data_IF_366223035228
#
_entry.id   IF_366223035228
#
_cell.length_a   1.000
_cell.length_b   1.000
_cell.length_c   1.000
_cell.angle_alpha   90.00
_cell.angle_beta   90.00
_cell.angle_gamma   90.00
#
_symmetry.space_group_name_H-M   'P 1'
#
loop_
_entity.id
_entity.type
_entity.pdbx_description
1 polymer ?
#
# COMPACT_ATOMS: atom_id res chain seq x y z
N UNK A 1 102.50 1.02 4.55
CA UNK A 1 101.37 0.87 5.80
C UNK A 1 100.30 1.77 4.85
N UNK A 2 99.25 0.87 4.28
CA UNK A 2 98.48 1.60 3.39
C UNK A 2 97.23 1.07 4.10
N UNK A 3 95.84 2.14 4.52
CA UNK A 3 94.91 1.76 5.34
C UNK A 3 93.71 1.62 4.15
N UNK A 4 93.22 0.32 3.65
CA UNK A 4 92.36 0.64 2.20
C UNK A 4 90.87 0.94 2.86
N UNK A 5 89.95 1.99 2.66
CA UNK A 5 88.67 2.49 2.97
C UNK A 5 87.60 1.48 1.92
N UNK A 6 86.79 0.73 2.73
CA UNK A 6 85.73 0.34 1.82
C UNK A 6 84.72 1.04 2.27
N UNK A 7 84.04 1.90 1.02
CA UNK A 7 82.64 2.34 0.63
C UNK A 7 81.29 1.98 0.40
N UNK A 8 80.25 1.20 1.73
CA UNK A 8 79.20 0.87 1.36
C UNK A 8 78.66 1.52 0.33
N UNK A 9 77.93 0.92 -0.68
CA UNK A 9 76.95 1.71 -1.00
C UNK A 9 75.34 1.31 -0.80
N UNK A 10 74.95 1.96 -0.46
CA UNK A 10 73.09 1.69 0.20
C UNK A 10 72.58 1.82 -1.17
N UNK A 11 71.66 0.77 -1.36
CA UNK A 11 71.32 0.85 -2.66
C UNK A 11 69.10 1.32 -2.23
N UNK A 12 68.61 2.36 -1.85
CA UNK A 12 67.39 2.43 -1.67
C UNK A 12 66.51 2.11 -3.22
N UNK A 13 65.93 0.82 -2.75
CA UNK A 13 64.85 0.44 -3.51
C UNK A 13 63.47 1.01 -3.07
N UNK A 14 63.50 2.61 -4.08
CA UNK A 14 61.99 3.03 -3.77
C UNK A 14 60.90 2.27 -4.71
N UNK A 15 59.95 1.43 -3.78
CA UNK A 15 58.65 0.89 -4.51
C UNK A 15 57.76 2.45 -4.24
N UNK A 16 57.62 2.88 -6.24
CA UNK A 16 56.28 3.04 -6.27
C UNK A 16 55.01 2.28 -5.92
N UNK A 17 54.13 2.51 -5.24
CA UNK A 17 52.96 2.11 -4.44
C UNK A 17 52.60 2.67 -5.77
N UNK A 18 52.02 2.29 -7.44
CA UNK A 18 50.90 2.73 -7.71
C UNK A 18 49.19 2.14 -7.69
N UNK A 19 48.68 3.38 -6.65
CA UNK A 19 47.56 2.89 -6.30
C UNK A 19 46.68 3.30 -7.71
N UNK A 20 46.13 1.99 -8.01
CA UNK A 20 45.32 2.26 -9.13
C UNK A 20 43.98 2.93 -8.58
N UNK A 21 43.56 4.03 -9.07
CA UNK A 21 42.18 4.83 -9.61
C UNK A 21 40.88 3.84 -9.54
N UNK A 22 40.77 3.32 -7.91
CA UNK A 22 39.18 2.68 -8.20
C UNK A 22 38.12 3.93 -8.79
N UNK A 23 37.97 3.25 -10.23
CA UNK A 23 36.74 3.64 -11.11
C UNK A 23 35.55 3.33 -10.37
N UNK A 24 35.38 4.90 -9.90
CA UNK A 24 33.75 5.08 -9.62
C UNK A 24 32.83 4.97 -10.59
N UNK A 25 32.41 3.54 -10.61
CA UNK A 25 31.60 3.61 -12.15
C UNK A 25 30.75 4.60 -11.83
N UNK A 26 30.64 5.64 -12.77
CA UNK A 26 29.50 6.73 -12.68
C UNK A 26 27.73 6.21 -12.81
N UNK A 27 27.23 6.61 -11.98
CA UNK A 27 25.88 5.85 -12.07
C UNK A 27 25.19 6.12 -13.75
N UNK A 28 24.85 5.44 -14.49
CA UNK A 28 23.33 6.23 -15.58
C UNK A 28 22.22 6.57 -15.10
N UNK A 29 22.20 7.77 -14.67
CA UNK A 29 21.58 8.46 -14.04
C UNK A 29 21.12 9.61 -14.85
N UNK A 30 19.81 9.98 -15.82
CA UNK A 30 19.76 10.81 -16.59
C UNK A 30 18.80 11.72 -15.94
N UNK A 31 18.56 12.84 -16.43
CA UNK A 31 17.63 14.17 -15.56
C UNK A 31 15.99 13.02 -15.85
N UNK A 32 15.34 13.12 -14.57
CA UNK A 32 13.88 12.96 -14.82
C UNK A 32 13.03 13.96 -14.24
N UNK A 33 12.34 13.75 -14.59
CA UNK A 33 10.94 14.52 -14.19
C UNK A 33 9.41 13.77 -13.68
N UNK A 34 9.35 13.38 -12.44
CA UNK A 34 8.67 12.09 -12.39
C UNK A 34 6.89 12.29 -11.64
N UNK A 35 5.70 12.11 -12.22
CA UNK A 35 4.47 12.57 -11.91
C UNK A 35 4.66 11.58 -11.68
N UNK A 36 4.28 11.56 -9.33
CA UNK A 36 3.54 10.30 -8.93
C UNK A 36 2.47 10.91 -8.15
N UNK A 37 1.32 10.27 -8.85
CA UNK A 37 -0.10 10.67 -8.26
C UNK A 37 -0.28 9.73 -7.29
N UNK A 38 -1.82 10.14 -6.45
CA UNK A 38 -2.17 9.41 -5.14
C UNK A 38 -3.89 10.22 -5.08
N UNK A 39 -4.53 8.82 -3.84
CA UNK A 39 -5.41 9.69 -3.98
C UNK A 39 -6.17 11.03 -3.04
N UNK A 40 -5.19 10.57 -1.43
CA UNK A 40 -5.70 10.83 -0.40
C UNK A 40 -4.74 12.52 -0.29
N UNK A 41 -4.69 13.15 0.52
CA UNK A 41 -4.45 14.42 0.59
C UNK A 41 -2.96 14.58 0.89
N UNK A 42 -2.39 15.62 1.14
CA UNK A 42 -1.03 15.81 1.44
C UNK A 42 -0.32 15.61 2.97
N UNK A 43 -1.39 15.76 4.05
CA UNK A 43 -1.07 15.75 5.22
C UNK A 43 -1.56 14.10 5.87
N UNK A 44 -2.27 13.33 4.89
CA UNK A 44 -2.59 12.17 5.40
C UNK A 44 -0.82 10.95 5.25
N UNK A 45 -1.40 9.80 6.02
CA UNK A 45 -0.03 9.07 6.01
C UNK A 45 0.39 8.67 4.14
N UNK A 46 -0.57 8.28 3.49
CA UNK A 46 -0.17 8.53 2.03
C UNK A 46 0.56 9.49 1.58
N UNK A 47 0.19 10.98 1.73
CA UNK A 47 1.06 12.18 0.92
C UNK A 47 2.41 12.24 2.06
N UNK A 48 2.48 11.73 3.28
CA UNK A 48 3.59 11.67 4.26
C UNK A 48 4.39 10.86 3.28
N UNK A 49 4.64 9.81 3.13
CA UNK A 49 5.33 8.96 2.35
C UNK A 49 5.48 8.99 0.90
N UNK A 50 4.75 9.10 0.43
CA UNK A 50 5.18 10.12 -1.29
C UNK A 50 5.75 11.33 -1.18
N UNK A 51 5.88 12.36 -0.08
CA UNK A 51 7.41 13.08 -0.12
C UNK A 51 7.92 12.95 0.13
N UNK A 52 8.36 11.86 1.35
CA UNK A 52 9.25 11.19 1.98
C UNK A 52 9.96 10.24 0.70
N UNK A 53 9.58 9.57 0.01
CA UNK A 53 9.90 8.93 -1.53
C UNK A 53 10.66 9.93 -2.63
N UNK A 54 9.80 11.26 -2.50
CA UNK A 54 10.28 11.90 -3.57
C UNK A 54 11.78 12.43 -3.19
N UNK A 55 11.95 12.92 -1.74
CA UNK A 55 13.13 12.98 -0.94
C UNK A 55 13.91 12.29 -1.34
N UNK A 56 13.83 11.20 -1.13
CA UNK A 56 14.88 9.80 -1.44
C UNK A 56 15.13 9.92 -3.04
N UNK A 57 14.60 9.80 -3.45
CA UNK A 57 14.77 9.61 -5.13
C UNK A 57 15.63 10.73 -5.55
N UNK A 58 14.83 11.93 -5.18
CA UNK A 58 16.01 13.63 -5.28
C UNK A 58 17.82 12.78 -4.83
N UNK A 59 17.85 12.77 -3.46
CA UNK A 59 19.03 12.33 -2.72
C UNK A 59 19.46 11.20 -3.52
N UNK A 60 19.56 10.25 -3.35
CA UNK A 60 20.04 8.71 -4.20
C UNK A 60 20.30 8.94 -5.89
N UNK A 61 19.37 9.88 -6.32
CA UNK A 61 20.22 10.35 -7.68
C UNK A 61 20.96 11.72 -7.85
N UNK A 62 21.56 11.74 -6.63
CA UNK A 62 22.23 13.06 -6.70
C UNK A 62 20.99 14.39 -7.20
N UNK A 63 19.99 14.55 -6.99
CA UNK A 63 19.14 15.67 -7.77
C UNK A 63 18.88 15.27 -9.26
N UNK A 64 19.12 14.25 -9.92
CA UNK A 64 18.93 14.51 -11.42
C UNK A 64 17.79 13.77 -11.41
N UNK A 65 16.91 13.31 -10.93
CA UNK A 65 16.11 12.64 -10.54
C UNK A 65 14.65 12.99 -9.84
N UNK A 66 13.18 13.70 -10.16
CA UNK A 66 12.92 14.57 -9.20
C UNK A 66 11.07 14.01 -9.29
N UNK A 67 10.48 13.76 -7.95
CA UNK A 67 9.29 13.95 -7.87
C UNK A 67 8.58 14.81 -8.09
N UNK A 68 7.47 15.04 -8.57
CA UNK A 68 6.34 15.83 -8.44
C UNK A 68 5.11 14.79 -7.87
N UNK A 69 5.04 15.46 -6.83
CA UNK A 69 4.21 14.73 -5.58
C UNK A 69 2.51 15.38 -5.83
N UNK A 70 1.44 14.67 -6.14
CA UNK A 70 0.27 15.15 -6.77
C UNK A 70 -1.20 14.38 -6.01
N UNK A 71 -1.08 15.11 -5.43
CA UNK A 71 -2.27 14.07 -3.81
C UNK A 71 -3.61 14.71 -4.39
N UNK A 72 -4.84 14.31 -3.69
CA UNK A 72 -6.10 14.54 -3.50
C UNK A 72 -6.68 14.20 -4.99
N UNK A 73 -6.47 13.04 -5.70
CA UNK A 73 -6.45 12.39 -6.78
C UNK A 73 -6.85 13.63 -8.03
N UNK A 74 -5.66 14.54 -7.86
CA UNK A 74 -5.71 15.69 -9.09
C UNK A 74 -5.53 15.28 -10.41
N UNK A 75 -4.93 14.40 -10.29
CA UNK A 75 -4.57 13.29 -12.10
C UNK A 75 -5.65 12.34 -11.95
N UNK A 76 -7.32 12.29 -11.25
CA UNK A 76 -7.94 11.44 -11.38
C UNK A 76 -8.62 10.35 -10.34
N UNK A 77 -9.29 9.74 -10.32
CA UNK A 77 -9.14 8.81 -9.49
C UNK A 77 -8.25 7.51 -9.56
N UNK A 78 -7.74 6.39 -8.57
CA UNK A 78 -7.21 5.34 -9.06
C UNK A 78 -7.29 4.86 -10.47
N UNK A 79 -8.32 3.75 -10.78
CA UNK A 79 -8.82 3.80 -12.09
C UNK A 79 -8.11 4.07 -12.98
N UNK A 80 -8.51 5.74 -13.16
CA UNK A 80 -8.16 6.57 -14.41
C UNK A 80 -6.69 6.80 -14.37
N UNK A 81 -5.79 6.79 -13.28
CA UNK A 81 -4.66 6.95 -12.94
C UNK A 81 -4.16 5.67 -13.58
N UNK A 82 -4.48 4.09 -13.41
CA UNK A 82 -3.73 3.04 -13.24
C UNK A 82 -3.58 2.85 -15.32
N UNK A 83 -4.96 3.43 -15.62
CA UNK A 83 -5.43 3.62 -17.39
C UNK A 83 -3.91 4.12 -17.55
N UNK A 84 -3.71 5.76 -16.92
CA UNK A 84 -2.45 6.39 -17.53
C UNK A 84 -1.44 5.64 -17.70
N UNK A 85 -0.79 5.19 -16.31
CA UNK A 85 0.14 4.23 -16.14
C UNK A 85 0.29 3.31 -17.31
N UNK A 86 -0.78 2.41 -17.88
CA UNK A 86 -0.58 1.66 -18.67
C UNK A 86 -0.40 2.04 -20.15
N UNK A 87 -1.24 3.75 -19.98
CA UNK A 87 -0.90 4.23 -21.30
C UNK A 87 0.30 4.93 -22.02
N UNK A 88 1.32 5.08 -20.81
CA UNK A 88 2.39 5.90 -20.34
C UNK A 88 2.25 7.19 -20.34
N UNK A 89 1.01 7.94 -20.10
CA UNK A 89 0.92 9.31 -20.09
C UNK A 89 1.12 9.59 -18.77
N UNK A 90 1.44 8.57 -17.11
CA UNK A 90 2.13 8.57 -15.95
C UNK A 90 2.93 8.21 -15.97
N UNK A 91 4.02 8.65 -15.27
CA UNK A 91 5.05 7.55 -14.64
C UNK A 91 4.74 6.63 -13.67
N UNK A 92 4.68 7.13 -12.11
CA UNK A 92 3.59 6.63 -11.33
C UNK A 92 3.02 7.23 -10.28
N UNK A 93 1.94 6.29 -9.36
CA UNK A 93 1.20 6.55 -8.81
C UNK A 93 0.96 5.56 -7.34
N UNK A 94 0.27 5.97 -6.37
CA UNK A 94 0.35 4.78 -5.29
C UNK A 94 -1.28 5.12 -5.26
N UNK A 95 -1.84 3.82 -5.06
CA UNK A 95 -3.54 3.55 -4.94
C UNK A 95 -3.83 2.07 -4.28
N UNK A 96 -4.98 1.56 -4.09
CA UNK A 96 -5.46 0.71 -3.26
C UNK A 96 -5.77 -0.72 -3.86
N UNK A 97 -4.80 -2.01 -3.85
CA UNK A 97 -4.47 -2.68 -4.37
C UNK A 97 -6.22 -3.40 -5.28
N UNK A 98 -7.24 -2.73 -4.19
CA UNK A 98 -8.76 -3.46 -4.93
C UNK A 98 -9.10 -2.78 -5.83
N UNK A 99 -8.71 -1.84 -6.62
CA UNK A 99 -9.01 -1.25 -7.98
C UNK A 99 -8.20 -2.03 -9.06
N UNK A 100 -7.15 -2.60 -8.46
CA UNK A 100 -6.47 -3.22 -9.85
C UNK A 100 -7.39 -4.53 -10.34
N UNK A 101 -8.27 -5.05 -9.68
CA UNK A 101 -8.87 -6.35 -9.41
C UNK A 101 -9.07 -6.34 -10.89
N UNK A 102 -10.05 -5.58 -11.69
CA UNK A 102 -10.12 -5.47 -13.23
C UNK A 102 -8.88 -5.99 -13.92
N UNK A 103 -7.76 -5.88 -13.88
CA UNK A 103 -7.00 -5.68 -14.29
C UNK A 103 -6.10 -6.46 -14.10
N UNK A 104 -5.85 -7.26 -12.88
CA UNK A 104 -5.60 -8.58 -12.54
C UNK A 104 -6.24 -8.98 -11.29
N UNK A 105 -6.84 -10.49 -11.81
CA UNK A 105 -7.73 -11.03 -11.03
C UNK A 105 -6.79 -11.20 -9.15
N UNK A 106 -5.96 -11.78 -9.70
CA UNK A 106 -5.05 -11.98 -8.12
C UNK A 106 -4.43 -10.98 -6.97
N UNK A 107 -5.22 -9.90 -7.28
CA UNK A 107 -5.41 -8.50 -6.46
C UNK A 107 -6.37 -8.79 -6.09
N UNK A 108 -7.55 -9.33 -6.04
CA UNK A 108 -8.78 -9.58 -5.29
C UNK A 108 -8.34 -10.95 -3.80
N UNK A 109 -6.97 -11.53 -3.93
CA UNK A 109 -6.65 -11.60 -2.93
C UNK A 109 -6.45 -11.07 -1.71
N UNK A 110 -5.53 -9.99 -1.65
CA UNK A 110 -5.77 -8.65 -0.60
C UNK A 110 -7.36 -8.08 0.00
N UNK A 111 -8.46 -8.92 -0.78
CA UNK A 111 -9.36 -7.84 -0.17
C UNK A 111 -10.27 -9.28 0.34
N UNK A 112 -10.21 -10.04 0.39
CA UNK A 112 -10.34 -11.56 0.94
C UNK A 112 -10.74 -11.26 2.72
N UNK A 113 -12.04 -10.91 2.84
CA UNK A 113 -12.69 -10.47 3.96
C UNK A 113 -11.77 -11.75 5.42
N UNK A 114 -11.46 -11.11 6.27
CA UNK A 114 -10.80 -11.85 7.33
C UNK A 114 -9.40 -12.33 7.25
N UNK A 115 -8.91 -12.27 5.83
CA UNK A 115 -7.34 -12.81 5.59
C UNK A 115 -6.15 -13.01 6.44
N UNK A 116 -6.47 -11.51 7.21
CA UNK A 116 -5.56 -11.03 8.31
C UNK A 116 -5.73 -11.06 9.32
N UNK A 117 -4.95 -11.70 10.58
CA UNK A 117 -5.30 -11.49 11.89
C UNK A 117 -4.57 -10.06 12.37
N UNK A 118 -3.42 -9.76 11.64
CA UNK A 118 -2.59 -8.80 11.87
C UNK A 118 -1.87 -8.11 10.98
N UNK A 119 -1.29 -6.79 11.50
CA UNK A 119 -0.45 -6.00 10.28
C UNK A 119 0.88 -7.31 10.14
N UNK A 120 1.29 -7.89 11.14
CA UNK A 120 2.34 -8.91 10.96
C UNK A 120 2.16 -9.94 9.95
N UNK A 121 0.88 -10.53 9.87
CA UNK A 121 0.80 -11.77 8.76
C UNK A 121 0.52 -10.67 7.41
N UNK A 122 -0.26 -9.83 7.37
CA UNK A 122 0.19 -8.76 6.46
C UNK A 122 1.48 -8.93 5.41
N UNK A 123 2.18 -7.88 6.60
CA UNK A 123 3.86 -7.87 6.08
C UNK A 123 4.18 -8.92 5.90
N UNK A 124 4.28 -10.10 6.84
CA UNK A 124 5.00 -11.70 6.18
C UNK A 124 4.75 -12.20 4.43
N UNK A 125 2.93 -11.97 4.19
CA UNK A 125 2.54 -12.24 3.42
C UNK A 125 3.33 -11.20 2.11
N UNK A 126 2.33 -10.04 1.99
CA UNK A 126 2.65 -9.12 0.96
C UNK A 126 4.29 -9.00 0.71
N UNK A 127 5.51 -9.01 1.40
CA UNK A 127 6.46 -9.17 1.38
C UNK A 127 7.48 -9.82 1.47
N UNK A 128 6.99 -11.12 1.22
CA UNK A 128 7.10 -12.63 0.74
C UNK A 128 6.82 -13.05 -0.89
N UNK A 129 7.58 -14.65 -0.66
CA UNK A 129 7.19 -15.07 -2.47
C UNK A 129 5.64 -14.85 -2.67
N UNK A 130 4.72 -15.15 -1.85
CA UNK A 130 2.81 -14.69 -2.46
C UNK A 130 2.96 -13.73 -2.62
N UNK A 131 3.67 -12.75 -2.55
CA UNK A 131 3.05 -10.84 -2.57
C UNK A 131 4.05 -10.76 -3.89
N UNK A 132 4.74 -11.37 -4.20
CA UNK A 132 5.80 -11.34 -5.25
C UNK A 132 5.46 -11.89 -5.90
N UNK A 133 4.44 -12.98 -6.10
CA UNK A 133 3.86 -13.38 -7.15
C UNK A 133 2.91 -12.68 -8.09
N UNK A 134 2.02 -12.33 -6.70
CA UNK A 134 0.90 -11.56 -7.49
C UNK A 134 1.65 -10.24 -8.40
N UNK A 135 2.38 -9.02 -7.64
CA UNK A 135 3.06 -8.48 -8.16
C UNK A 135 3.34 -8.44 -9.57
N UNK A 136 4.10 -9.98 -10.05
CA UNK A 136 4.82 -10.51 -11.30
C UNK A 136 3.29 -10.65 -12.60
N UNK A 137 2.44 -10.62 -12.13
CA UNK A 137 1.48 -10.82 -12.79
C UNK A 137 0.99 -8.99 -13.45
N UNK A 138 1.90 -7.80 -13.06
CA UNK A 138 1.25 -6.94 -13.23
C UNK A 138 1.92 -6.06 -14.87
N UNK A 139 2.98 -7.09 -14.95
CA UNK A 139 4.26 -6.21 -15.97
C UNK A 139 3.74 -6.54 -17.22
N UNK A 140 2.74 -8.12 -17.67
CA UNK A 140 1.76 -8.41 -18.54
C UNK A 140 1.15 -7.65 -19.38
N UNK A 141 0.12 -6.64 -18.11
CA UNK A 141 -0.78 -5.47 -17.84
C UNK A 141 -0.26 -4.29 -17.97
N UNK A 142 0.90 -4.00 -18.57
CA UNK A 142 1.80 -2.84 -18.65
C UNK A 142 2.16 -1.72 -17.66
N UNK A 143 1.71 -2.43 -16.13
CA UNK A 143 2.57 -1.78 -14.76
C UNK A 143 3.65 -2.46 -14.41
N UNK A 144 4.27 -2.14 -13.41
CA UNK A 144 5.41 -2.88 -12.43
C UNK A 144 4.72 -2.10 -11.26
N UNK A 145 4.80 -3.26 -10.34
CA UNK A 145 4.75 -3.13 -8.71
C UNK A 145 6.29 -3.02 -7.91
N UNK A 146 5.97 -1.91 -7.17
CA UNK A 146 8.00 -2.01 -6.54
C UNK A 146 7.43 -2.26 -5.05
N UNK A 147 6.45 -1.90 -4.31
CA UNK A 147 6.18 -2.37 -2.79
C UNK A 147 4.67 -1.80 -2.27
N UNK A 148 4.23 -3.06 -1.57
CA UNK A 148 3.68 -2.38 -0.67
C UNK A 148 3.49 -1.62 0.59
N UNK A 149 2.51 -1.01 0.63
CA UNK A 149 1.99 0.00 1.55
C UNK A 149 0.99 -0.79 2.29
N UNK A 150 0.79 0.21 3.63
CA UNK A 150 -0.30 0.01 4.30
C UNK A 150 -1.50 1.12 4.02
N UNK A 151 -2.83 0.73 3.85
CA UNK A 151 -4.02 1.31 3.86
C UNK A 151 -4.18 0.85 5.17
N UNK A 152 -4.36 -0.01 5.97
CA UNK A 152 -4.75 -0.69 7.11
C UNK A 152 -6.02 -1.72 7.07
N UNK A 153 -6.61 -1.82 8.37
CA UNK A 153 -7.70 -2.42 8.73
C UNK A 153 -8.51 -1.75 8.74
N UNK A 154 -9.75 -2.07 8.02
CA UNK A 154 -10.95 -1.31 7.18
C UNK A 154 -12.20 -1.32 8.30
N UNK A 155 -12.68 -0.76 8.83
CA UNK A 155 -13.95 -0.34 9.37
C UNK A 155 -14.73 0.53 8.45
N UNK A 156 -16.08 0.27 9.53
CA UNK A 156 -17.81 0.69 8.65
C UNK A 156 -17.82 2.32 9.62
N UNK A 157 -18.01 3.27 9.10
CA UNK A 157 -19.13 4.22 9.41
C UNK A 157 -20.10 4.54 8.57
N UNK A 158 -21.21 5.45 9.34
CA UNK A 158 -22.48 5.57 8.49
C UNK A 158 -23.33 6.65 9.39
N UNK A 159 -23.74 7.33 8.96
CA UNK A 159 -24.69 8.21 9.48
C UNK A 159 -26.09 8.00 10.18
N UNK A 160 -26.42 6.31 9.82
CA UNK A 160 -28.03 6.36 10.07
C UNK A 160 -27.92 5.54 11.81
N UNK A 161 -27.12 4.92 11.89
CA UNK A 161 -27.09 4.11 13.24
C UNK A 161 -25.76 3.56 13.67
N UNK A 162 -25.38 2.81 14.97
CA UNK A 162 -24.64 2.07 15.23
C UNK A 162 -24.67 0.38 14.55
N UNK A 163 -24.16 -0.10 14.35
CA UNK A 163 -24.17 -1.47 13.61
C UNK A 163 -23.37 -2.72 15.06
N UNK A 164 -24.39 -2.97 15.52
CA UNK A 164 -24.15 -3.74 16.60
C UNK A 164 -24.49 -5.49 16.40
N UNK A 165 -25.32 -5.43 15.37
CA UNK A 165 -25.25 -6.88 14.82
C UNK A 165 -25.74 -7.00 13.04
N UNK A 166 -25.32 -7.97 12.40
CA UNK A 166 -25.75 -7.89 10.71
C UNK A 166 -27.11 -7.81 10.50
N UNK A 167 -27.66 -7.18 11.05
CA UNK A 167 -29.07 -6.83 10.80
C UNK A 167 -29.35 -5.68 10.69
N UNK A 168 -28.46 -4.93 11.28
CA UNK A 168 -28.26 -3.02 11.42
C UNK A 168 -27.43 -2.64 10.38
N UNK A 169 -27.03 -3.44 9.47
CA UNK A 169 -26.39 -2.81 7.71
C UNK A 169 -27.77 -3.37 6.87
N UNK A 170 -28.99 -3.69 7.12
CA UNK A 170 -30.04 -3.87 6.30
C UNK A 170 -30.13 -2.25 5.75
N UNK A 171 -30.50 -2.24 4.64
CA UNK A 171 -31.42 -0.47 3.98
C UNK A 171 -29.70 0.10 4.18
N UNK A 172 -28.82 0.01 4.47
CA UNK A 172 -27.98 0.81 4.55
C UNK A 172 -27.19 1.24 3.45
N UNK A 173 -27.38 2.29 2.38
CA UNK A 173 -26.16 2.54 1.27
C UNK A 173 -25.07 2.50 1.56
N UNK A 174 -24.68 1.82 1.23
CA UNK A 174 -23.03 1.52 1.62
C UNK A 174 -22.17 1.99 0.45
N UNK A 175 -21.35 2.94 0.49
CA UNK A 175 -20.64 2.97 -0.59
C UNK A 175 -19.09 2.02 -0.55
N UNK A 176 -18.32 1.51 -1.48
CA UNK A 176 -17.53 0.37 -1.46
C UNK A 176 -16.36 0.96 -2.71
N UNK A 177 -15.66 0.34 -2.24
CA UNK A 177 -14.26 0.57 -3.48
C UNK A 177 -14.68 0.16 -5.20
N UNK A 178 -14.28 0.30 -6.32
CA UNK A 178 -14.98 -0.14 -7.55
C UNK A 178 -14.36 -1.68 -7.93
N UNK A 179 -14.90 -2.57 -6.88
CA UNK A 179 -13.97 -3.54 -6.91
C UNK A 179 -15.32 -4.95 -6.46
N UNK A 180 -15.84 -6.11 -7.07
CA UNK A 180 -16.75 -7.02 -6.74
C UNK A 180 -16.47 -7.68 -5.92
N UNK A 181 -15.41 -7.66 -5.15
CA UNK A 181 -15.24 -8.70 -3.64
C UNK A 181 -16.21 -7.79 -2.91
N UNK A 182 -16.01 -6.24 -2.61
CA UNK A 182 -16.48 -5.68 -1.47
C UNK A 182 -18.15 -5.98 -1.82
N UNK A 183 -18.25 -5.37 -3.29
CA UNK A 183 -20.04 -5.27 -3.60
C UNK A 183 -20.41 -6.93 -2.94
N UNK A 184 -19.75 -7.37 -3.52
CA UNK A 184 -21.06 -8.79 -3.13
C UNK A 184 -20.43 -9.20 -1.79
N UNK A 185 -19.29 -8.92 -0.99
CA UNK A 185 -19.53 -9.06 0.65
C UNK A 185 -20.45 -8.22 1.18
N UNK A 186 -20.44 -7.06 0.94
CA UNK A 186 -21.37 -6.09 1.45
C UNK A 186 -22.78 -6.34 1.21
N UNK A 187 -23.34 -6.65 -0.13
CA UNK A 187 -24.67 -7.53 -0.59
C UNK A 187 -24.70 -8.43 0.47
N UNK A 188 -23.84 -9.30 0.27
CA UNK A 188 -24.14 -10.41 1.37
C UNK A 188 -24.31 -10.43 2.73
N UNK A 189 -23.94 -9.24 3.30
CA UNK A 189 -24.17 -8.88 4.50
C UNK A 189 -25.55 -8.25 4.96
N UNK A 190 -26.28 -7.65 3.22
CA UNK A 190 -27.56 -7.59 3.45
C UNK A 190 -27.68 -5.89 3.56
N UNK A 191 -26.51 -5.07 3.15
CA UNK A 191 -26.30 -3.57 2.76
C UNK A 191 -26.24 -3.26 0.97
N UNK A 192 -27.13 -2.35 1.03
CA UNK A 192 -27.53 -1.28 -0.13
C UNK A 192 -25.69 -1.07 -0.48
N UNK A 193 -24.90 -1.98 -1.35
CA UNK A 193 -23.36 -1.57 -1.43
C UNK A 193 -23.58 -0.81 -2.83
N UNK A 194 -22.63 0.26 -3.33
CA UNK A 194 -22.70 0.79 -3.99
C UNK A 194 -21.39 1.37 -4.60
N UNK A 195 -20.61 0.79 -5.50
CA UNK A 195 -19.42 1.65 -5.98
C UNK A 195 -19.38 2.56 -6.31
N UNK A 196 -18.29 3.55 -5.95
CA UNK A 196 -17.80 4.32 -6.18
C UNK A 196 -16.42 5.03 -6.26
N UNK A 197 -16.01 5.90 -7.17
CA UNK A 197 -14.25 6.25 -7.02
C UNK A 197 -13.98 7.28 -5.89
N UNK A 198 -12.78 6.90 -4.59
CA UNK A 198 -12.77 7.69 -3.60
C UNK A 198 -12.96 8.79 -3.66
N UNK A 199 -12.78 10.07 -4.85
CA UNK A 199 -12.52 11.14 -5.22
C UNK A 199 -14.05 12.09 -4.95
N UNK A 200 -14.78 11.08 -4.84
CA UNK A 200 -16.36 11.49 -5.16
C UNK A 200 -17.31 10.96 -3.57
N UNK A 201 -16.54 10.11 -2.47
CA UNK A 201 -17.46 9.96 -1.64
C UNK A 201 -17.36 10.81 -0.79
N UNK A 202 -16.69 11.80 -0.17
CA UNK A 202 -17.34 12.86 0.77
C UNK A 202 -18.00 13.86 0.29
N UNK A 203 -18.11 13.96 -0.88
CA UNK A 203 -19.50 14.32 -1.44
C UNK A 203 -20.72 13.90 -1.68
N UNK A 204 -20.77 12.08 -1.73
CA UNK A 204 -21.59 11.45 -1.61
C UNK A 204 -21.94 11.62 -0.45
N UNK A 205 -21.38 11.16 0.91
CA UNK A 205 -21.79 11.24 2.01
C UNK A 205 -22.57 12.61 2.43
N UNK A 206 -21.92 13.53 2.34
CA UNK A 206 -22.67 14.98 2.58
C UNK A 206 -23.95 14.91 1.73
N UNK A 207 -23.83 14.73 0.59
CA UNK A 207 -24.95 15.10 0.19
C UNK A 207 -26.04 13.75 0.78
N UNK A 208 -25.97 13.09 1.11
CA UNK A 208 -26.61 11.76 1.55
C UNK A 208 -27.05 10.41 0.41
N UNK A 209 -26.07 10.61 -0.46
CA UNK A 209 -26.76 9.91 -1.76
C UNK A 209 -25.81 8.33 -1.15
N UNK A 210 -24.85 8.24 -0.43
CA UNK A 210 -24.32 7.16 0.27
C UNK A 210 -24.67 7.36 1.35
N UNK A 211 -25.21 6.77 2.51
CA UNK A 211 -25.66 6.54 4.12
C UNK A 211 -24.20 6.18 5.11
N UNK A 212 -22.94 5.44 4.22
CA UNK A 212 -22.10 4.88 4.60
C UNK A 212 -21.09 5.03 4.14
N UNK A 213 -19.72 4.03 4.86
CA UNK A 213 -18.71 3.93 3.89
C UNK A 213 -17.86 3.05 4.58
N UNK A 214 -16.80 2.09 4.16
CA UNK A 214 -15.77 1.20 4.94
C UNK A 214 -14.36 2.02 4.40
N UNK A 215 -13.55 2.03 5.44
CA UNK A 215 -11.72 2.30 5.42
C UNK A 215 -11.12 2.17 6.80
N UNK A 216 -10.12 2.43 6.80
CA UNK A 216 -9.19 2.27 8.03
C UNK A 216 -9.42 3.84 8.54
N UNK A 217 -9.04 3.78 9.98
CA UNK A 217 -9.19 4.99 10.82
C UNK A 217 -8.40 6.02 10.57
N UNK A 218 -7.51 5.79 9.83
CA UNK A 218 -6.48 7.66 9.38
C UNK A 218 -7.00 8.09 8.36
N UNK A 219 -7.54 7.13 7.29
CA UNK A 219 -8.38 7.41 5.91
C UNK A 219 -9.59 8.11 6.17
N UNK A 220 -10.42 7.94 7.27
CA UNK A 220 -11.40 8.56 7.90
C UNK A 220 -11.30 9.53 8.80
N UNK A 221 -10.29 9.91 9.39
CA UNK A 221 -9.21 11.04 10.13
C UNK A 221 -8.98 11.85 9.21
N UNK A 222 -7.85 11.73 8.08
CA UNK A 222 -7.50 12.96 7.27
C UNK A 222 -8.28 13.24 6.33
N UNK A 223 -9.56 12.38 5.88
CA UNK A 223 -10.13 12.57 5.13
C UNK A 223 -11.73 13.25 5.43
N UNK A 224 -11.59 13.47 7.27
CA UNK A 224 -12.70 14.51 7.81
C UNK A 224 -13.94 13.63 7.67
N UNK A 225 -14.03 12.34 7.39
CA UNK A 225 -15.46 11.71 7.36
C UNK A 225 -16.52 11.92 8.39
N UNK A 226 -15.47 12.48 9.74
CA UNK A 226 -16.20 12.59 10.88
C UNK A 226 -17.25 13.75 10.64
N UNK A 227 -16.98 14.63 9.97
CA UNK A 227 -17.98 15.81 9.62
C UNK A 227 -19.05 15.24 8.80
N UNK A 228 -19.28 14.08 8.16
CA UNK A 228 -20.66 13.61 7.56
C UNK A 228 -20.68 11.94 7.83
N UNK A 229 -20.16 11.93 8.87
CA UNK A 229 -20.69 10.45 9.37
C UNK A 229 -20.64 10.37 11.02
N UNK A 230 -22.09 9.76 11.73
CA UNK A 230 -21.91 9.87 13.51
C UNK A 230 -21.17 8.79 13.70
N UNK A 231 -21.61 7.61 13.25
CA UNK A 231 -21.44 6.30 13.98
C UNK A 231 -20.13 5.62 12.83
N UNK A 232 -19.12 5.37 13.89
CA UNK A 232 -18.11 4.11 13.37
C UNK A 232 -17.89 2.94 14.23
N UNK A 233 -18.04 1.76 13.46
CA UNK A 233 -18.45 0.33 14.12
C UNK A 233 -16.78 0.15 13.69
N UNK A 234 -16.10 -0.61 14.91
CA UNK A 234 -15.12 -1.20 14.45
C UNK A 234 -14.75 -2.73 14.19
N UNK A 235 -14.86 -3.05 12.72
CA UNK A 235 -14.95 -4.29 12.28
C UNK A 235 -13.97 -5.00 11.92
N UNK A 236 -13.13 -4.50 11.56
CA UNK A 236 -11.68 -5.18 10.94
C UNK A 236 -11.54 -6.19 10.22
N UNK A 237 -13.06 -6.06 8.70
CA UNK A 237 -13.39 -7.26 8.19
C UNK A 237 -12.20 -7.53 6.80
N UNK A 238 -11.50 -6.11 6.57
CA UNK A 238 -10.46 -6.28 5.29
C UNK A 238 -9.39 -5.78 6.42
N UNK A 239 -8.08 -6.32 5.51
CA UNK A 239 -6.54 -5.53 5.92
C UNK A 239 -6.85 -4.58 3.99
N UNK A 240 -6.47 -3.83 3.66
CA UNK A 240 -6.27 -2.90 2.33
C UNK A 240 -4.91 -2.63 2.41
N UNK A 241 -4.52 -3.44 1.42
CA UNK A 241 -2.81 -2.65 0.84
C UNK A 241 -3.08 -1.53 0.28
N UNK A 242 -2.14 -0.51 -0.18
CA UNK A 242 -1.66 0.28 -1.33
C UNK A 242 -0.49 0.03 -2.09
N UNK A 243 -0.73 -0.22 -3.13
CA UNK A 243 0.85 -0.67 -3.94
C UNK A 243 1.40 0.59 -4.91
N UNK A 244 2.62 0.64 -4.53
CA UNK A 244 3.20 1.82 -5.39
C UNK A 244 3.58 0.98 -6.55
N UNK A 245 2.68 1.86 -7.96
CA UNK A 245 2.72 1.47 -9.47
C UNK A 245 3.99 2.16 -9.95
N UNK A 246 4.22 1.91 -11.23
CA UNK A 246 5.09 2.08 -12.21
C UNK A 246 4.47 2.09 -13.60
N UNK A 247 4.13 2.93 -14.74
CA UNK A 247 4.26 2.71 -16.06
C UNK A 247 5.41 1.84 -16.46
N UNK A 248 4.91 0.47 -17.25
CA UNK A 248 6.27 -0.18 -17.56
C UNK A 248 6.47 0.22 -19.04
N UNK A 249 5.68 0.68 -19.63
CA UNK A 249 6.59 1.50 -20.82
C UNK A 249 7.21 2.65 -20.32
N UNK A 250 7.05 3.72 -19.07
CA UNK A 250 8.24 4.53 -18.72
C UNK A 250 9.48 3.42 -18.20
N UNK A 251 9.45 2.57 -16.95
CA UNK A 251 10.50 2.10 -16.56
C UNK A 251 10.60 0.69 -17.79
N UNK A 252 10.58 0.27 -18.99
CA UNK A 252 11.51 -0.23 -19.24
C UNK A 252 12.66 0.79 -20.52
N UNK A 253 12.20 1.82 -19.95
CA UNK A 253 13.11 2.96 -20.92
C UNK A 253 14.09 3.46 -19.90
N UNK A 254 14.02 3.46 -18.55
CA UNK A 254 15.29 3.67 -17.15
C UNK A 254 16.23 2.60 -17.20
N UNK A 255 17.72 2.93 -17.07
CA UNK A 255 18.67 2.13 -16.92
C UNK A 255 18.36 1.73 -15.44
N UNK A 256 19.71 0.69 -15.13
CA UNK A 256 19.18 -0.07 -14.34
C UNK A 256 19.41 0.56 -12.26
N UNK A 257 20.55 1.69 -13.09
CA UNK A 257 20.90 2.65 -12.09
C UNK A 257 19.20 3.40 -11.45
N UNK A 258 18.95 4.40 -12.71
CA UNK A 258 17.59 4.16 -12.51
C UNK A 258 16.85 3.38 -11.92
N UNK A 259 16.34 2.19 -12.42
CA UNK A 259 15.73 1.38 -11.67
C UNK A 259 15.96 1.34 -9.93
N UNK A 260 17.21 1.07 -9.91
CA UNK A 260 17.41 0.43 -8.43
C UNK A 260 17.10 1.93 -7.33
N UNK A 261 17.50 3.66 -7.77
CA UNK A 261 16.92 4.27 -6.92
C UNK A 261 15.57 4.45 -6.32
N UNK A 262 14.58 4.04 -7.40
CA UNK A 262 13.51 4.44 -7.28
C UNK A 262 12.80 2.62 -6.22
N UNK A 263 13.93 1.34 -6.60
CA UNK A 263 13.16 0.85 -5.78
C UNK A 263 13.57 1.26 -4.16
N UNK A 264 14.75 1.71 -3.69
CA UNK A 264 15.63 1.57 -2.75
C UNK A 264 14.85 2.60 -2.10
N UNK A 265 14.47 3.86 -2.88
CA UNK A 265 13.56 4.97 -2.25
C UNK A 265 11.88 4.21 -1.90
N UNK A 266 11.27 3.43 -2.65
CA UNK A 266 10.40 2.65 -2.80
C UNK A 266 10.49 1.61 -1.06
N UNK A 267 11.69 1.29 -1.03
CA UNK A 267 11.75 0.45 0.35
C UNK A 267 11.84 1.09 2.06
N UNK A 268 12.92 2.27 1.45
CA UNK A 268 12.64 3.12 2.70
C UNK A 268 11.32 4.25 3.10
N UNK A 269 10.68 4.08 2.05
CA UNK A 269 9.02 4.99 2.08
C UNK A 269 8.32 3.77 2.23
N UNK A 270 8.27 2.45 2.32
CA UNK A 270 7.24 1.77 2.47
C UNK A 270 7.35 1.09 4.31
N UNK A 271 8.83 1.36 4.82
CA UNK A 271 9.34 0.85 6.13
C UNK A 271 8.54 2.23 6.88
N UNK A 272 8.88 3.51 6.56
CA UNK A 272 8.11 4.97 7.08
C UNK A 272 6.70 4.43 7.44
N UNK A 273 6.23 4.56 6.37
CA UNK A 273 5.10 4.65 5.34
C UNK A 273 4.11 3.67 6.62
N UNK A 274 4.54 2.20 6.79
CA UNK A 274 3.75 1.46 7.45
C UNK A 274 4.09 1.68 9.18
N UNK A 275 4.95 2.43 9.79
CA UNK A 275 5.12 2.93 10.98
C UNK A 275 4.41 4.14 10.78
N UNK A 276 4.42 5.19 10.76
CA UNK A 276 3.86 6.10 10.57
C UNK A 276 2.38 6.23 10.45
N UNK A 277 1.76 5.52 9.16
CA UNK A 277 -0.08 4.69 9.63
C UNK A 277 -0.33 3.82 11.15
N UNK A 278 0.79 3.02 11.72
CA UNK A 278 0.26 2.02 12.49
C UNK A 278 0.41 2.98 13.83
N UNK A 279 1.18 4.13 14.05
CA UNK A 279 1.64 5.36 14.99
C UNK A 279 0.11 6.00 15.43
N UNK A 280 -0.26 6.56 13.83
CA UNK A 280 -1.41 7.37 13.55
C UNK A 280 -2.81 6.30 13.99
N UNK A 281 -3.17 5.49 13.57
CA UNK A 281 -4.15 4.64 13.35
C UNK A 281 -4.04 4.21 15.11
N UNK A 282 -3.09 4.03 15.95
CA UNK A 282 -3.67 3.70 17.47
C UNK A 282 -3.86 4.90 18.21
N UNK A 283 -4.10 6.74 17.69
CA UNK A 283 -4.32 7.34 18.21
C UNK A 283 -5.96 7.94 17.58
N UNK A 284 -6.03 7.58 16.23
CA UNK A 284 -7.11 7.66 15.32
C UNK A 284 -8.49 7.62 15.95
N UNK A 285 -8.74 6.62 16.41
CA UNK A 285 -9.92 5.97 17.43
C UNK A 285 -10.28 7.08 18.64
N UNK A 286 -9.52 7.31 19.39
CA UNK A 286 -9.79 8.94 20.52
C UNK A 286 -9.79 9.99 19.76
N UNK A 287 -9.36 10.40 18.24
CA UNK A 287 -9.30 11.79 18.19
C UNK A 287 -10.96 11.61 17.22
N UNK A 288 -11.41 10.65 16.62
CA UNK A 288 -12.58 10.03 15.71
C UNK A 288 -13.50 10.73 16.96
N UNK A 289 -13.56 10.09 18.28
CA UNK A 289 -14.42 10.35 19.57
C UNK A 289 -14.49 11.62 19.70
N UNK A 290 -13.43 12.57 20.38
CA UNK A 290 -13.07 13.69 20.32
C UNK A 290 -13.90 14.73 19.26
N UNK A 291 -13.58 14.44 17.57
CA UNK A 291 -14.58 14.73 16.63
C UNK A 291 -16.25 14.68 16.92
N UNK A 292 -16.75 14.04 17.67
CA UNK A 292 -17.82 13.84 17.52
C UNK A 292 -18.68 12.28 17.11
N UNK A 293 -17.33 11.61 16.60
CA UNK A 293 -17.86 10.20 16.41
C UNK A 293 -18.56 9.58 17.19
N UNK A 294 -19.70 8.41 17.38
CA UNK A 294 -20.17 7.06 18.26
C UNK A 294 -19.38 6.05 17.89
N UNK A 295 -18.47 5.74 18.34
CA UNK A 295 -17.61 4.58 18.30
C UNK A 295 -18.04 3.14 18.86
N UNK A 296 -17.94 2.35 18.43
CA UNK A 296 -18.51 0.86 19.43
C UNK A 296 -17.59 0.07 18.76
N UNK A 297 -18.01 -1.02 19.08
CA UNK A 297 -17.35 -2.27 18.45
C UNK A 297 -17.93 -3.21 17.95
N UNK A 298 -17.69 -4.10 16.98
CA UNK A 298 -18.59 -5.21 16.08
C UNK A 298 -18.88 -6.15 17.79
N UNK A 299 -19.72 -6.90 18.35
CA UNK A 299 -19.52 -8.11 19.13
C UNK A 299 -18.68 -9.07 18.71
N UNK A 300 -18.20 -10.09 19.22
CA UNK A 300 -17.17 -11.22 19.03
C UNK A 300 -17.99 -11.80 18.12
N UNK A 301 -19.27 -12.08 18.66
CA UNK A 301 -20.36 -13.21 18.14
C UNK A 301 -21.13 -12.72 17.03
N UNK A 302 -20.92 -11.07 16.64
CA UNK A 302 -21.64 -10.42 15.19
C UNK A 302 -19.87 -10.66 14.51
N UNK A 303 -18.78 -10.70 14.81
CA UNK A 303 -18.06 -11.10 13.76
C UNK A 303 -17.98 -12.51 13.67
N UNK A 304 -18.23 -13.22 14.17
CA UNK A 304 -17.81 -14.55 13.93
C UNK A 304 -19.41 -14.86 12.97
N UNK A 305 -20.12 -14.34 12.74
CA UNK A 305 -21.32 -14.59 11.80
C UNK A 305 -21.57 -13.80 10.95
N UNK A 306 -20.46 -12.86 10.70
CA UNK A 306 -19.61 -12.09 9.94
C UNK A 306 -19.00 -12.95 8.65
N UNK A 307 -18.03 -13.40 9.28
CA UNK A 307 -16.87 -14.10 8.78
C UNK A 307 -18.12 -15.72 8.37
N UNK A 308 -18.88 -16.51 9.07
CA UNK A 308 -19.60 -17.70 8.65
C UNK A 308 -20.41 -16.89 7.01
N UNK A 309 -21.13 -15.83 6.97
CA UNK A 309 -21.61 -14.85 5.75
C UNK A 309 -21.28 -14.79 4.96
N UNK A 310 -19.74 -14.67 4.92
CA UNK A 310 -18.63 -14.50 3.46
C UNK A 310 -18.25 -15.66 3.19
N UNK A 311 -18.25 -16.83 3.85
CA UNK A 311 -17.77 -17.86 3.77
C UNK A 311 -17.62 -18.49 1.81
N UNK A 312 -18.75 -18.22 1.65
CA UNK A 312 -19.25 -18.30 -0.05
C UNK A 312 -18.19 -17.17 -0.70
N UNK A 313 -18.10 -16.03 -0.54
CA UNK A 313 -17.54 -15.05 -1.13
C UNK A 313 -15.98 -15.11 -1.03
N UNK A 314 -15.30 -15.38 0.13
CA UNK A 314 -13.61 -16.48 -0.03
C UNK A 314 -13.52 -17.76 -0.84
N UNK A 315 -14.86 -18.17 -0.72
CA UNK A 315 -14.26 -19.53 -2.12
C UNK A 315 -14.50 -18.75 -3.30
N UNK A 316 -15.67 -17.97 -3.47
CA UNK A 316 -15.09 -17.80 -4.73
C UNK A 316 -14.16 -16.50 -5.01
N UNK A 317 -13.51 -15.85 -4.17
CA UNK A 317 -12.34 -15.23 -4.39
C UNK A 317 -10.87 -16.36 -4.80
N UNK A 318 -10.92 -17.45 -4.36
CA UNK A 318 -10.14 -18.42 -4.21
C UNK A 318 -10.03 -19.15 -5.89
N UNK A 319 -11.11 -19.14 -6.26
CA UNK A 319 -11.54 -19.44 -7.69
C UNK A 319 -11.25 -18.58 -8.92
N UNK A 320 -10.96 -17.32 -8.26
CA UNK A 320 -11.05 -16.25 -9.48
C UNK A 320 -9.17 -16.04 -9.03
N UNK A 321 -8.55 -16.22 -7.95
CA UNK A 321 -7.12 -15.46 -7.52
C UNK A 321 -6.44 -17.12 -8.14
N UNK A 322 -6.84 -17.79 -8.64
CA UNK A 322 -6.13 -19.64 -8.93
C UNK A 322 -5.90 -20.15 -7.58
N UNK A 323 -6.72 -21.63 -7.61
CA UNK A 323 -6.22 -22.47 -6.71
C UNK A 323 -5.25 -22.54 -5.96
N UNK A 324 -4.01 -22.68 -6.21
CA UNK A 324 -2.81 -22.74 -5.87
C UNK A 324 -2.08 -21.77 -5.28
N UNK A 325 -2.56 -20.37 -6.06
CA UNK A 325 -2.19 -19.13 -5.37
C UNK A 325 -3.02 -18.96 -3.85
N UNK A 326 -4.01 -19.50 -3.36
CA UNK A 326 -5.06 -19.23 -2.91
C UNK A 326 -4.27 -20.33 -1.66
N UNK A 327 -4.38 -21.25 -2.11
CA UNK A 327 -4.11 -22.81 -1.35
C UNK A 327 -2.72 -22.59 0.00
N UNK A 328 -1.68 -21.75 -1.04
CA UNK A 328 -0.38 -21.35 -0.82
C UNK A 328 -0.51 -20.76 0.38
N UNK A 329 -1.32 -19.40 0.13
CA UNK A 329 -1.70 -18.73 1.02
C UNK A 329 -1.98 -18.84 1.95
N UNK A 330 -3.17 -19.69 2.20
CA UNK A 330 -3.66 -20.26 3.57
C UNK A 330 -2.63 -20.96 4.53
N UNK A 331 -1.89 -21.50 3.20
CA UNK A 331 -0.70 -22.37 3.92
C UNK A 331 0.36 -22.11 4.62
N UNK A 332 0.54 -20.35 4.25
CA UNK A 332 1.33 -19.90 4.91
C UNK A 332 1.04 -19.39 5.77
N UNK A 333 -0.06 -18.95 6.63
CA UNK A 333 -0.60 -18.04 7.36
C UNK A 333 -1.02 -19.01 8.11
N UNK A 334 -1.23 -20.42 7.99
CA UNK A 334 -1.18 -21.43 8.88
C UNK A 334 0.17 -21.79 9.79
N UNK A 335 1.32 -21.40 8.99
CA UNK A 335 1.61 -21.61 9.88
C UNK A 335 3.04 -20.49 10.39
N UNK A 336 2.27 -19.14 10.20
CA UNK A 336 2.65 -17.85 10.61
C UNK A 336 1.80 -17.63 11.92
N UNK A 337 0.44 -18.19 12.14
CA UNK A 337 -0.62 -18.42 13.36
C UNK A 337 0.18 -19.64 14.08
N UNK A 338 0.90 -20.22 13.80
CA UNK A 338 1.07 -21.99 14.86
C UNK A 338 2.35 -21.61 15.26
N UNK A 339 3.50 -20.94 14.30
CA UNK A 339 4.75 -20.31 14.85
C UNK A 339 4.58 -19.14 16.53
N UNK A 340 5.03 -20.07 17.50
CA UNK A 340 4.96 -18.88 18.62
C UNK A 340 4.97 -17.71 18.90
N UNK A 341 4.93 -16.48 18.73
CA UNK A 341 4.84 -15.06 18.76
C UNK A 341 6.64 -14.47 19.12
N UNK A 342 7.09 -13.57 18.74
CA UNK A 342 7.84 -12.90 19.50
C UNK A 342 8.24 -12.77 21.49
N UNK A 343 9.13 -13.40 21.96
CA UNK A 343 8.69 -13.60 23.15
C UNK A 343 8.90 -12.09 23.30
N UNK A 344 7.61 -11.37 24.32
CA UNK A 344 7.94 -10.06 24.70
C UNK A 344 8.96 -9.65 25.38
#
# INVERSE_FOLDING_TARGET
MTTMRRTLALSILTGALFAAPLAVLAQDIKPRLIRFGYGLNEVSNQGRAVKLFATEVERLSGGKMKVRAIGAAALGPDVQMQQALIGGAQEMMVGSTATLVGITPQMALWDTPFLFNSAREADAILDGPIGQKVMDTLPAKGLVGLVYWENGFRNLTNSKRAVNKLEDLDGIKLRVMQNNVFLESFKTLGANAVPLPFSELFSALETKTVDGQENPFNTILSSKFFEVQKFLTVTNHVYSPWIVLVSKKWWDGLSKDEQKVLMDAAVTSREFERKDTREEAGRAVAELKAKGMQVNELPAAEAARMRDRLTRVNASIGANVGMDLWNETQAALARLRAAPGPKK
#
